data_IF_063891172395
#
_entry.id   IF_063891172395
#
_cell.length_a   1.000
_cell.length_b   1.000
_cell.length_c   1.000
_cell.angle_alpha   90.00
_cell.angle_beta   90.00
_cell.angle_gamma   90.00
#
_symmetry.space_group_name_H-M   'P 1'
#
loop_
_entity.id
_entity.type
_entity.pdbx_description
1 polymer ?
#
# COMPACT_ATOMS: atom_id res chain seq x y z
N UNK A 1 -3.06 21.62 13.39
CA UNK A 1 -3.50 20.20 12.62
C UNK A 1 -2.45 19.26 13.13
N UNK A 2 -3.12 18.14 13.73
CA UNK A 2 -2.70 16.96 14.83
C UNK A 2 -2.30 16.21 13.33
N UNK A 3 -1.18 15.23 13.44
CA UNK A 3 -0.60 14.30 12.55
C UNK A 3 -1.64 13.41 12.49
N UNK A 4 -2.73 12.92 11.45
CA UNK A 4 -3.23 11.57 11.67
C UNK A 4 -2.60 10.87 11.70
N UNK A 5 -1.29 10.87 12.19
CA UNK A 5 -0.70 9.08 12.20
C UNK A 5 0.34 9.46 13.48
N UNK A 6 -0.10 9.85 14.72
CA UNK A 6 0.72 9.74 15.44
C UNK A 6 0.86 8.90 16.48
N UNK A 7 -0.14 7.60 16.15
CA UNK A 7 0.17 6.15 16.67
C UNK A 7 0.42 5.37 15.74
N UNK A 8 0.79 5.49 14.28
CA UNK A 8 0.61 4.86 12.89
C UNK A 8 2.09 4.12 13.06
N UNK A 9 2.63 2.64 13.54
CA UNK A 9 3.35 2.11 12.95
C UNK A 9 3.20 1.53 11.78
N UNK A 10 4.85 1.17 11.18
CA UNK A 10 4.89 0.31 10.08
C UNK A 10 4.52 -1.07 10.55
N UNK A 11 3.35 -2.37 10.78
CA UNK A 11 3.40 -3.32 10.88
C UNK A 11 4.05 -4.36 9.68
N UNK A 12 4.05 -4.22 8.83
CA UNK A 12 4.74 -5.03 7.57
C UNK A 12 5.47 -4.21 6.86
N UNK A 13 6.68 -4.88 6.02
CA UNK A 13 7.65 -4.06 4.75
C UNK A 13 7.31 -6.16 3.58
N UNK A 14 6.93 -5.64 2.74
CA UNK A 14 7.30 -6.95 1.69
C UNK A 14 8.12 -6.31 0.47
N UNK A 15 8.66 -7.13 -0.19
CA UNK A 15 9.24 -6.93 -1.62
C UNK A 15 7.97 -7.58 -2.46
N UNK A 16 7.60 -6.98 -3.38
CA UNK A 16 6.86 -7.59 -4.46
C UNK A 16 7.60 -7.70 -5.60
N UNK A 17 6.86 -8.23 -6.97
CA UNK A 17 6.97 -8.28 -8.15
C UNK A 17 7.33 -6.62 -9.01
N UNK A 18 7.26 -6.57 -10.06
CA UNK A 18 7.07 -5.58 -10.83
C UNK A 18 5.64 -5.28 -11.40
N UNK A 19 4.85 -4.62 -10.72
CA UNK A 19 3.78 -4.37 -10.88
C UNK A 19 3.02 -3.99 -11.85
N UNK A 20 4.10 -2.82 -12.06
CA UNK A 20 3.72 -1.84 -12.90
C UNK A 20 4.01 -1.74 -14.64
N UNK A 21 5.39 -3.25 -14.35
CA UNK A 21 5.67 -3.78 -15.91
C UNK A 21 6.81 -2.44 -16.43
N UNK A 22 7.64 -2.60 -15.55
CA UNK A 22 8.80 -1.14 -16.12
C UNK A 22 10.23 -2.07 -15.96
N UNK A 23 10.90 -2.84 -15.23
CA UNK A 23 11.60 -3.50 -15.52
C UNK A 23 11.97 -3.82 -14.14
N UNK A 24 11.45 -3.15 -13.04
CA UNK A 24 11.56 -3.05 -11.39
C UNK A 24 10.87 -3.73 -10.25
N UNK A 25 11.64 -3.93 -9.63
CA UNK A 25 10.42 -4.41 -8.33
C UNK A 25 9.94 -3.38 -7.33
N UNK A 26 9.05 -3.88 -6.98
CA UNK A 26 8.27 -3.24 -6.01
C UNK A 26 8.26 -3.27 -4.69
N UNK A 27 7.43 -2.53 -3.75
CA UNK A 27 7.32 -3.33 -2.34
C UNK A 27 6.08 -2.57 -1.28
N UNK A 28 5.65 -3.32 -0.55
CA UNK A 28 4.85 -2.64 -0.42
C UNK A 28 5.17 -2.56 1.53
N UNK A 29 4.42 -1.42 2.25
CA UNK A 29 4.48 -1.28 3.83
C UNK A 29 2.84 -0.96 4.26
N UNK A 30 2.72 -1.52 5.08
CA UNK A 30 1.70 -1.14 5.99
C UNK A 30 1.60 -1.07 7.61
N UNK A 31 0.25 -0.38 7.87
CA UNK A 31 0.10 -0.42 9.43
C UNK A 31 -1.42 -0.46 9.49
N UNK A 32 -1.80 -1.32 10.60
CA UNK A 32 -2.94 -1.22 10.64
C UNK A 32 -3.47 -0.14 11.42
N UNK A 33 -2.88 1.08 12.12
CA UNK A 33 -2.96 2.00 13.41
C UNK A 33 -3.47 3.34 12.48
N UNK A 34 -3.71 3.17 10.62
CA UNK A 34 -3.75 4.67 10.26
C UNK A 34 -5.16 5.02 10.20
N UNK A 35 -5.43 6.40 10.82
CA UNK A 35 -6.45 6.91 11.01
C UNK A 35 -7.06 7.33 9.75
N UNK A 36 -8.37 7.49 9.38
CA UNK A 36 -9.12 7.93 8.03
C UNK A 36 -8.89 9.73 9.00
N UNK A 37 -8.64 10.82 8.01
CA UNK A 37 -8.64 12.10 8.24
C UNK A 37 -10.26 12.49 8.57
N UNK A 38 -11.07 11.87 7.56
CA UNK A 38 -12.37 12.46 7.62
C UNK A 38 -13.23 11.94 8.65
N UNK A 39 -13.20 10.69 9.18
CA UNK A 39 -13.78 10.53 10.38
C UNK A 39 -13.14 10.31 11.65
N UNK A 40 -11.60 10.18 11.81
CA UNK A 40 -10.61 10.04 12.81
C UNK A 40 -11.11 8.43 13.29
N UNK A 41 -11.42 7.33 12.40
CA UNK A 41 -11.38 6.09 12.73
C UNK A 41 -10.05 5.43 12.11
N UNK A 42 -9.74 4.75 13.38
CA UNK A 42 -8.94 3.69 12.83
C UNK A 42 -9.52 2.69 11.63
N UNK A 43 -8.45 2.86 10.27
CA UNK A 43 -8.67 2.23 9.07
C UNK A 43 -7.77 1.44 8.75
N UNK A 44 -6.60 1.38 9.25
CA UNK A 44 -5.48 0.83 7.70
C UNK A 44 -5.28 1.67 6.90
N UNK A 45 -4.28 0.91 6.01
CA UNK A 45 -3.54 1.19 5.24
C UNK A 45 -2.37 0.61 4.67
N UNK A 46 -2.23 -0.19 3.23
CA UNK A 46 -0.99 -0.15 2.38
C UNK A 46 -0.89 0.35 1.79
N UNK A 47 0.66 1.05 1.63
CA UNK A 47 1.05 1.51 0.87
C UNK A 47 2.03 0.72 -0.35
N UNK A 48 1.61 0.42 -1.61
CA UNK A 48 2.61 0.01 -2.67
C UNK A 48 2.82 1.01 -3.02
N UNK A 49 4.47 1.01 -3.28
CA UNK A 49 5.42 1.93 -3.85
C UNK A 49 6.12 1.17 -5.27
N UNK A 50 5.84 2.20 -6.26
CA UNK A 50 7.01 1.10 -7.61
C UNK A 50 8.37 1.91 -7.45
N UNK A 51 9.16 0.55 -7.45
CA UNK A 51 10.40 0.84 -7.76
C UNK A 51 10.90 1.67 -8.88
N UNK A 52 12.05 2.25 -8.79
CA UNK A 52 13.03 3.21 -9.36
C UNK A 52 14.08 2.40 -9.86
N UNK A 53 14.70 3.16 -10.71
CA UNK A 53 16.37 2.90 -10.88
C UNK A 53 17.15 4.15 -10.19
N UNK A 54 16.77 4.68 -9.45
CA UNK A 54 17.29 6.14 -9.17
C UNK A 54 17.04 5.36 -7.55
N UNK A 55 18.25 5.83 -6.67
CA UNK A 55 18.63 5.19 -5.30
C UNK A 55 17.51 6.63 -4.11
N UNK A 56 16.92 6.12 -3.39
CA UNK A 56 16.31 7.41 -3.03
C UNK A 56 17.49 8.06 -1.89
N UNK A 57 17.66 9.20 -2.82
CA UNK A 57 18.43 10.47 -2.41
C UNK A 57 17.18 11.56 -1.36
N UNK A 58 17.30 11.85 -0.09
CA UNK A 58 16.73 11.98 1.07
C UNK A 58 15.25 11.18 1.47
N UNK A 59 14.56 12.17 2.32
CA UNK A 59 13.26 11.39 3.35
C UNK A 59 12.55 11.37 2.53
N UNK A 60 11.74 9.93 2.29
CA UNK A 60 10.82 9.94 1.33
C UNK A 60 9.59 9.28 2.62
N UNK A 61 8.55 10.12 2.62
CA UNK A 61 7.03 9.98 3.58
C UNK A 61 6.20 9.21 2.69
N UNK A 62 6.07 8.07 3.21
CA UNK A 62 5.04 6.97 2.24
C UNK A 62 3.56 8.05 2.41
N UNK A 63 3.35 8.83 2.74
CA UNK A 63 2.07 9.59 2.88
C UNK A 63 2.11 10.77 1.27
N UNK A 64 3.44 11.08 0.65
CA UNK A 64 3.97 11.41 -0.38
C UNK A 64 2.72 11.03 -1.64
N UNK A 65 2.40 9.60 -1.91
CA UNK A 65 1.30 9.15 -2.01
C UNK A 65 0.29 9.61 -3.00
N UNK A 66 -0.18 10.81 -1.71
CA UNK A 66 -1.32 10.98 -1.87
C UNK A 66 -1.22 12.52 -2.45
N UNK A 67 -0.01 13.22 -2.65
CA UNK A 67 0.08 14.08 -3.11
C UNK A 67 -0.48 13.94 -4.97
N UNK A 68 -0.72 15.51 -4.91
CA UNK A 68 -1.38 15.34 -6.76
C UNK A 68 -0.32 14.64 -7.89
N UNK A 69 -1.26 14.10 -8.91
CA UNK A 69 -0.47 13.72 -9.86
C UNK A 69 1.00 14.36 -10.45
N UNK A 70 0.69 16.01 -10.31
CA UNK A 70 1.89 16.23 -10.96
C UNK A 70 2.70 16.76 -9.82
N UNK A 71 3.04 17.05 -8.67
CA UNK A 71 3.70 16.94 -7.74
C UNK A 71 5.37 16.73 -7.65
N UNK A 72 6.55 17.27 -7.69
CA UNK A 72 7.85 16.73 -7.93
C UNK A 72 7.89 15.78 -6.89
N UNK A 73 7.53 15.93 -5.48
CA UNK A 73 8.08 14.84 -4.13
C UNK A 73 6.77 13.87 -4.31
N UNK A 74 6.22 13.54 -5.23
CA UNK A 74 5.24 12.52 -5.31
C UNK A 74 5.83 10.86 -5.61
N UNK A 75 5.68 10.29 -4.09
CA UNK A 75 6.20 8.96 -4.72
C UNK A 75 4.89 7.78 -5.61
N UNK A 76 6.01 7.36 -6.68
CA UNK A 76 5.05 6.40 -7.28
C UNK A 76 4.69 5.50 -7.03
N UNK A 77 3.14 5.29 -7.37
CA UNK A 77 2.56 3.63 -6.62
C UNK A 77 0.86 3.95 -6.17
N UNK A 78 0.35 3.35 -4.79
CA UNK A 78 -0.82 3.50 -4.75
C UNK A 78 -1.04 3.04 -3.21
N UNK A 79 -2.18 3.70 -2.61
CA UNK A 79 -2.35 3.54 -1.35
C UNK A 79 -3.70 3.03 -1.32
N UNK A 80 -4.06 2.04 -0.05
CA UNK A 80 -5.27 1.36 -0.08
C UNK A 80 -4.93 1.66 1.71
N UNK A 81 -6.69 2.02 1.54
CA UNK A 81 -6.81 1.81 2.88
C UNK A 81 -8.35 1.46 3.35
N UNK A 82 -8.68 0.93 4.53
CA UNK A 82 -9.79 0.59 5.27
C UNK A 82 -10.90 2.08 4.75
N UNK A 83 -12.35 1.58 4.41
CA UNK A 83 -13.38 2.24 3.99
C UNK A 83 -14.25 2.73 5.26
N UNK A 84 -14.05 1.50 6.10
CA UNK A 84 -15.11 1.36 7.27
C UNK A 84 -14.07 1.38 9.05
N UNK A 85 -14.40 1.73 9.68
CA UNK A 85 -14.04 1.42 11.43
C UNK A 85 -13.85 -0.31 11.20
N UNK A 86 -12.56 -0.51 12.03
CA UNK A 86 -12.09 -2.24 11.87
C UNK A 86 -11.82 -2.95 10.65
N UNK A 87 -11.48 -2.12 9.72
CA UNK A 87 -11.27 -2.19 8.03
C UNK A 87 -9.86 -2.32 7.91
N UNK A 88 -8.87 -2.92 8.87
CA UNK A 88 -7.81 -2.57 9.24
C UNK A 88 -7.21 -2.86 7.85
N UNK A 89 -7.22 -2.69 7.17
CA UNK A 89 -5.93 -2.94 6.24
C UNK A 89 -4.50 -2.62 6.23
N UNK A 90 -3.92 -4.15 6.20
CA UNK A 90 -2.60 -3.68 6.85
C UNK A 90 -1.39 -4.74 6.37
N UNK A 91 -1.89 -5.93 5.42
CA UNK A 91 -0.67 -7.03 4.62
C UNK A 91 -0.85 -7.40 3.51
N UNK A 92 -0.07 -7.96 3.05
CA UNK A 92 0.54 -8.45 2.09
C UNK A 92 0.51 -10.50 2.00
N UNK A 93 -0.43 -10.77 1.17
CA UNK A 93 -0.49 -12.37 1.41
C UNK A 93 0.17 -12.91 0.39
N UNK A 94 1.09 -13.60 -0.17
CA UNK A 94 1.95 -14.44 -0.99
C UNK A 94 3.49 -13.45 -1.65
N UNK A 95 3.81 -13.87 -2.17
CA UNK A 95 5.09 -13.52 -3.37
C UNK A 95 4.06 -12.53 -4.52
N UNK A 96 4.94 -11.98 -4.95
CA UNK A 96 4.34 -11.73 -6.29
C UNK A 96 4.00 -12.83 -6.98
N UNK A 97 3.03 -12.92 -7.94
CA UNK A 97 2.35 -14.11 -8.85
C UNK A 97 1.68 -13.13 -10.01
N UNK A 98 1.68 -14.17 -11.33
CA UNK A 98 0.84 -13.42 -12.42
C UNK A 98 -0.43 -14.67 -12.23
N UNK A 99 -1.66 -13.66 -11.51
CA UNK A 99 -3.21 -14.92 -11.24
C UNK A 99 -3.88 -14.37 -12.61
N UNK A 100 -3.71 -13.66 -13.52
CA UNK A 100 -4.23 -13.69 -13.98
C UNK A 100 -3.98 -13.85 -15.73
N UNK A 101 -2.64 -14.46 -15.74
CA UNK A 101 -1.64 -15.06 -16.92
C UNK A 101 -1.53 -13.67 -18.24
N UNK A 102 -1.30 -12.57 -17.73
CA UNK A 102 -0.91 -11.56 -18.81
C UNK A 102 0.58 -11.24 -18.57
N UNK A 103 1.63 -12.31 -17.90
CA UNK A 103 2.91 -11.98 -17.59
C UNK A 103 3.10 -10.53 -17.04
N UNK A 104 2.45 -9.63 -16.37
CA UNK A 104 2.49 -9.18 -15.25
C UNK A 104 2.45 -9.24 -13.98
N UNK A 105 3.53 -8.88 -12.79
CA UNK A 105 3.06 -9.13 -11.11
C UNK A 105 1.45 -8.56 -10.62
N UNK A 106 1.05 -9.96 -9.69
CA UNK A 106 0.06 -9.15 -9.05
C UNK A 106 0.42 -8.97 -7.70
N UNK A 107 -0.62 -8.51 -7.29
CA UNK A 107 -0.25 -9.12 -5.41
C UNK A 107 -1.60 -9.12 -5.00
N UNK A 108 -1.72 -9.78 -3.81
CA UNK A 108 -2.76 -9.80 -2.86
C UNK A 108 -2.68 -9.11 -1.34
N UNK A 109 -3.66 -8.41 -1.05
CA UNK A 109 -3.62 -7.53 0.30
C UNK A 109 -4.55 -7.60 0.81
N UNK A 110 -4.74 -7.66 2.46
CA UNK A 110 -5.68 -7.42 3.15
C UNK A 110 -5.56 -7.26 4.79
N UNK A 111 -6.36 -7.99 5.31
CA UNK A 111 -6.25 -8.27 6.65
C UNK A 111 -6.83 -9.48 7.04
N UNK A 112 -6.07 -10.63 8.21
CA UNK A 112 -6.58 -11.72 8.69
C UNK A 112 -7.59 -11.77 9.39
N UNK A 113 -7.63 -10.51 10.23
CA UNK A 113 -8.46 -10.31 11.64
C UNK A 113 -9.35 -8.96 11.64
N UNK A 114 -9.77 -7.89 10.53
CA UNK A 114 -10.75 -7.24 9.93
C UNK A 114 -12.12 -7.77 10.68
N UNK A 115 -12.29 -6.60 11.03
CA UNK A 115 -14.50 -6.38 11.35
C UNK A 115 -14.43 -7.58 12.34
N UNK A 116 -13.68 -8.32 13.77
CA UNK A 116 -14.22 -9.11 14.43
C UNK A 116 -13.95 -10.80 13.82
N UNK A 117 -12.84 -10.51 12.98
CA UNK A 117 -12.41 -11.97 12.11
C UNK A 117 -12.61 -12.56 11.67
N UNK A 118 -13.44 -11.47 10.81
CA UNK A 118 -14.28 -12.08 9.57
C UNK A 118 -12.79 -12.07 7.89
N UNK A 119 -11.90 -11.06 7.85
CA UNK A 119 -11.20 -10.74 7.23
C UNK A 119 -11.57 -10.54 5.94
N UNK A 120 -10.08 -9.88 5.15
CA UNK A 120 -10.99 -9.30 3.45
C UNK A 120 -9.30 -9.33 3.18
N UNK A 121 -9.55 -9.92 1.79
CA UNK A 121 -8.52 -10.02 0.87
C UNK A 121 -8.95 -9.98 -0.17
N UNK A 122 -7.60 -8.45 -1.13
CA UNK A 122 -7.95 -8.03 -2.42
C UNK A 122 -6.77 -8.31 -3.39
N UNK A 123 -7.10 -8.85 -4.37
CA UNK A 123 -6.23 -9.08 -5.76
C UNK A 123 -6.14 -7.55 -5.98
N UNK A 124 -5.19 -7.19 -6.43
CA UNK A 124 -4.33 -6.11 -7.43
C UNK A 124 -4.05 -6.51 -8.58
N UNK A 125 -4.32 -6.61 -9.79
CA UNK A 125 -4.03 -6.99 -11.19
C UNK A 125 -2.52 -6.08 -11.44
N UNK A 126 -2.09 -6.48 -11.60
CA UNK A 126 -0.55 -5.58 -12.40
C UNK A 126 -1.24 -5.15 -13.72
N UNK A 127 -0.60 -4.35 -14.21
CA UNK A 127 -0.80 -3.34 -15.22
C UNK A 127 0.26 -2.27 -15.88
N UNK A 128 0.63 -2.32 -17.03
CA UNK A 128 1.83 -1.65 -17.73
C UNK A 128 0.93 0.10 -16.98
N UNK A 129 1.84 1.10 -17.09
CA UNK A 129 1.86 2.02 -17.01
C UNK A 129 2.20 3.33 -18.08
#
# INVERSE_FOLDING_TARGET
>A
FALPHVDAHITFVRGLGDLNDDGIRDFAAGSDQIEDPATGQVVGAIYIVFGRTTGLEGDYLLEQLHLAPSHEDRLHGVMLKGTLAGEELARVFGDAADFNGDGIADAIVGNEEGAGGTGEAIVILGSPT
#
